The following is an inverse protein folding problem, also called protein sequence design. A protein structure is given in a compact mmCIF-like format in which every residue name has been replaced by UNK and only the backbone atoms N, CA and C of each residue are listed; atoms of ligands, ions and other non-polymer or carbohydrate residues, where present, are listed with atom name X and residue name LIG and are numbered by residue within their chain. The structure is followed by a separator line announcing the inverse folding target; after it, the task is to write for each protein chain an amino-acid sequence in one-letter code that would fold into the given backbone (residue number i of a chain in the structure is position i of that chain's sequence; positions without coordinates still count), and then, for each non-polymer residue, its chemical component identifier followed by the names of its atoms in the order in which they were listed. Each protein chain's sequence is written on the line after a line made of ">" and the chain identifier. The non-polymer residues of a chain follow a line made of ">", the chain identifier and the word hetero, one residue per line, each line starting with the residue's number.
data_IF_063665580582
#
_entry.id   IF_063665580582
#
_cell.length_a   1.000
_cell.length_b   1.000
_cell.length_c   1.000
_cell.angle_alpha   90.00
_cell.angle_beta   90.00
_cell.angle_gamma   90.00
#
_symmetry.space_group_name_H-M   'P 1'
#
loop_
_entity.id
_entity.type
_entity.pdbx_description
1 polymer ?
#
# COMPACT_ATOMS: atom_id res chain seq x y z
N UNK A 1 10.82 7.67 -18.82
CA UNK A 1 9.83 7.53 -17.53
C UNK A 1 8.88 8.33 -17.63
N UNK A 2 8.64 9.80 -17.83
CA UNK A 2 7.39 10.55 -17.68
C UNK A 2 6.20 9.62 -18.67
N UNK A 3 6.58 9.55 -19.28
CA UNK A 3 5.61 8.94 -20.90
C UNK A 3 5.01 8.23 -20.06
N UNK A 4 5.56 6.97 -19.17
CA UNK A 4 4.84 5.47 -18.90
C UNK A 4 3.84 6.08 -17.96
N UNK A 5 4.37 7.02 -17.26
CA UNK A 5 3.34 7.36 -15.54
C UNK A 5 2.25 8.29 -16.64
N UNK A 6 2.11 8.72 -17.44
CA UNK A 6 1.36 9.79 -17.97
C UNK A 6 0.29 8.77 -18.69
N UNK A 7 0.90 7.65 -19.74
CA UNK A 7 -0.02 6.72 -20.25
C UNK A 7 -1.00 5.85 -19.01
N UNK A 8 -0.94 5.50 -18.04
CA UNK A 8 -1.33 4.81 -16.91
C UNK A 8 -2.12 5.68 -16.21
N UNK A 9 -2.16 6.88 -16.24
CA UNK A 9 -3.14 8.19 -15.46
C UNK A 9 -4.02 8.08 -16.61
N UNK A 10 -3.89 7.64 -17.62
CA UNK A 10 -4.98 7.96 -19.21
C UNK A 10 -5.75 6.27 -19.22
N UNK A 11 -4.94 5.52 -18.89
CA UNK A 11 -5.54 4.07 -19.14
C UNK A 11 -6.18 4.18 -17.91
N UNK A 12 -5.75 4.15 -16.61
CA UNK A 12 -6.31 3.69 -15.51
C UNK A 12 -7.68 4.13 -15.34
N UNK A 13 -9.04 3.89 -15.35
CA UNK A 13 -10.37 4.15 -15.05
C UNK A 13 -10.01 4.43 -13.06
N UNK A 14 -10.86 5.94 -13.13
CA UNK A 14 -10.76 6.67 -11.84
C UNK A 14 -11.55 6.08 -10.51
N UNK A 15 -12.98 4.80 -10.89
CA UNK A 15 -13.34 4.21 -10.14
C UNK A 15 -12.62 2.80 -8.91
N UNK A 16 -11.50 2.57 -9.07
CA UNK A 16 -11.07 1.77 -8.41
C UNK A 16 -10.03 2.80 -6.95
N UNK A 17 -9.84 3.90 -7.33
CA UNK A 17 -9.62 4.88 -6.29
C UNK A 17 -10.88 5.42 -5.50
N UNK A 18 -11.69 5.69 -6.11
CA UNK A 18 -13.02 5.64 -5.36
C UNK A 18 -13.52 4.51 -4.72
N UNK A 19 -13.83 3.57 -4.97
CA UNK A 19 -13.88 2.36 -4.11
C UNK A 19 -13.03 2.18 -3.11
N UNK A 20 -11.80 2.06 -2.99
CA UNK A 20 -11.41 2.20 -2.07
C UNK A 20 -11.39 2.99 -1.04
N UNK A 21 -11.40 4.50 -1.22
CA UNK A 21 -11.61 5.27 -0.70
C UNK A 21 -12.91 5.30 0.35
N UNK A 22 -13.53 4.77 -0.66
CA UNK A 22 -15.16 4.47 0.35
C UNK A 22 -15.16 3.23 1.50
N UNK A 23 -14.44 1.85 0.60
CA UNK A 23 -14.52 0.80 1.77
C UNK A 23 -13.31 1.18 2.73
N UNK A 24 -12.40 2.09 2.51
CA UNK A 24 -11.66 3.11 3.88
C UNK A 24 -12.25 3.32 4.86
N UNK A 25 -13.56 4.52 4.52
CA UNK A 25 -14.33 5.01 5.23
C UNK A 25 -15.36 4.32 5.91
N UNK A 26 -16.24 3.15 5.23
CA UNK A 26 -16.98 2.16 5.64
C UNK A 26 -15.90 1.34 6.73
N UNK A 27 -14.83 1.44 6.81
CA UNK A 27 -13.75 0.73 7.92
C UNK A 27 -13.68 1.69 9.02
N UNK A 28 -13.81 2.95 9.09
CA UNK A 28 -13.24 3.92 10.04
C UNK A 28 -14.58 4.13 10.62
N UNK A 29 -15.62 3.88 9.84
CA UNK A 29 -17.44 4.15 10.43
C UNK A 29 -17.68 2.58 11.36
N UNK A 30 -16.94 1.87 11.02
CA UNK A 30 -16.90 0.58 11.67
C UNK A 30 -16.41 0.15 12.99
N UNK A 31 -14.84 0.93 12.89
CA UNK A 31 -14.26 1.02 14.14
C UNK A 31 -14.77 2.09 14.92
N UNK A 32 -15.57 3.26 14.76
CA UNK A 32 -16.08 4.06 15.11
C UNK A 32 -17.71 3.46 16.28
N UNK A 33 -18.42 2.62 15.36
CA UNK A 33 -19.08 2.03 15.82
C UNK A 33 -19.19 1.32 17.11
N UNK A 34 -18.22 0.13 16.51
CA UNK A 34 -17.39 -0.49 17.15
C UNK A 34 -16.70 0.20 18.92
N UNK A 35 -16.24 0.80 18.88
CA UNK A 35 -15.15 1.58 20.10
C UNK A 35 -17.06 2.36 20.95
N UNK A 36 -17.79 2.90 20.37
CA UNK A 36 -18.93 2.79 21.18
C UNK A 36 -19.52 2.12 21.76
N UNK A 37 -20.15 1.15 21.08
CA UNK A 37 -20.40 -0.22 21.52
C UNK A 37 -20.04 -1.29 22.33
N UNK A 38 -18.65 -1.62 22.31
CA UNK A 38 -18.29 -2.61 22.74
C UNK A 38 -17.22 -1.82 24.24
N UNK A 39 -16.50 -0.47 23.65
CA UNK A 39 -15.88 -0.07 25.35
C UNK A 39 -16.38 1.32 26.13
N UNK A 40 -17.65 1.62 25.75
CA UNK A 40 -17.93 2.44 26.57
C UNK A 40 -17.73 3.45 26.45
N UNK A 41 -16.93 4.14 25.47
CA UNK A 41 -16.69 5.11 25.08
C UNK A 41 -17.04 6.50 24.89
N UNK A 42 -17.94 7.26 25.64
CA UNK A 42 -18.47 8.53 24.99
C UNK A 42 -17.96 9.43 24.27
N UNK A 43 -16.47 9.38 24.28
CA UNK A 43 -16.58 10.80 24.04
C UNK A 43 -14.97 10.44 23.42
N UNK A 44 -14.35 10.94 22.03
CA UNK A 44 -12.73 10.21 21.64
C UNK A 44 -11.98 11.31 21.53
N UNK A 45 -10.95 11.61 21.61
CA UNK A 45 -10.17 12.27 21.83
C UNK A 45 -9.26 12.23 20.22
N UNK A 46 -9.14 13.91 20.25
CA UNK A 46 -8.29 13.73 18.51
C UNK A 46 -7.15 12.59 18.22
N UNK A 47 -5.98 12.45 18.89
CA UNK A 47 -5.99 10.86 18.54
C UNK A 47 -5.97 9.86 18.54
N UNK A 48 -7.47 9.72 18.98
CA UNK A 48 -8.09 8.27 18.53
C UNK A 48 -8.38 8.15 17.69
N UNK A 49 -9.02 9.44 17.01
CA UNK A 49 -9.98 9.71 15.51
C UNK A 49 -8.98 9.68 14.62
N UNK A 50 -7.43 10.41 14.65
CA UNK A 50 -6.57 9.78 13.50
C UNK A 50 -6.13 8.47 13.42
N UNK A 51 -5.88 7.85 14.71
CA UNK A 51 -5.68 6.48 14.44
C UNK A 51 -6.19 5.53 14.11
N UNK A 52 -7.57 6.19 14.22
CA UNK A 52 -9.00 5.23 13.44
C UNK A 52 -8.46 5.32 11.98
N UNK A 53 -9.00 6.63 11.68
CA UNK A 53 -8.41 6.77 9.97
C UNK A 53 -6.66 5.84 9.64
N UNK A 54 -5.65 5.76 10.47
CA UNK A 54 -4.77 5.13 9.79
C UNK A 54 -4.65 3.96 10.04
N UNK A 55 -4.75 3.64 11.23
CA UNK A 55 -5.21 1.63 10.94
C UNK A 55 -6.28 1.38 10.11
N UNK A 56 -7.08 1.74 9.70
CA UNK A 56 -8.11 1.89 8.57
C UNK A 56 -7.67 1.74 7.09
N UNK A 57 -6.93 2.74 7.41
CA UNK A 57 -5.84 3.27 5.75
C UNK A 57 -4.61 1.68 5.50
N UNK A 58 -3.78 1.70 6.55
CA UNK A 58 -2.83 0.94 6.77
C UNK A 58 -3.39 -0.73 6.68
N UNK A 59 -4.49 -1.22 7.26
CA UNK A 59 -5.08 -2.13 7.04
C UNK A 59 -6.07 -2.55 5.33
N UNK A 60 -5.64 -1.87 4.64
CA UNK A 60 -6.81 -1.43 3.67
C UNK A 60 -5.52 -1.34 2.41
N UNK A 61 -4.29 -1.49 2.46
CA UNK A 61 -2.96 -0.71 1.43
C UNK A 61 -2.78 -2.09 1.47
N UNK A 62 -2.50 -3.04 2.35
CA UNK A 62 -1.87 -3.93 1.37
C UNK A 62 -2.47 -4.94 0.39
N UNK A 63 -3.97 -5.05 0.52
CA UNK A 63 -4.92 -5.74 -0.55
C UNK A 63 -5.28 -4.89 -1.64
N UNK A 64 -5.21 -3.29 -1.24
CA UNK A 64 -5.22 -2.25 -2.55
C UNK A 64 -3.94 -2.60 -3.50
N UNK A 65 -3.26 -2.42 -2.78
CA UNK A 65 -1.55 -2.77 -3.61
C UNK A 65 -1.47 -3.92 -4.41
N UNK A 66 -2.32 -4.91 -3.80
CA UNK A 66 -2.07 -6.26 -4.95
C UNK A 66 -3.48 -5.95 -6.21
N UNK A 67 -4.47 -5.39 -5.85
CA UNK A 67 -5.44 -4.77 -6.85
C UNK A 67 -4.61 -4.24 -7.87
N UNK A 68 -3.93 -3.05 -7.17
CA UNK A 68 -3.39 -1.95 -8.43
C UNK A 68 -2.04 -2.81 -8.99
N UNK A 69 -1.43 -3.79 -8.57
CA UNK A 69 -0.77 -4.16 -9.40
C UNK A 69 -1.23 -5.04 -10.07
N UNK A 70 -2.18 -5.81 -9.98
CA UNK A 70 -3.21 -6.84 -10.94
C UNK A 70 -3.33 -6.20 -12.05
N UNK A 71 -3.94 -4.52 -11.37
CA UNK A 71 -4.32 -4.11 -12.79
C UNK A 71 -3.44 -3.36 -13.60
N UNK A 72 -1.94 -3.03 -13.06
CA UNK A 72 -0.97 -1.79 -13.35
C UNK A 72 0.10 -3.16 -14.34
N UNK A 73 0.29 -3.60 -13.71
CA UNK A 73 1.30 -4.99 -14.15
C UNK A 73 0.31 -5.80 -15.43
N UNK A 74 -0.33 -7.19 -14.95
CA UNK A 74 -0.71 -8.07 -15.12
C UNK A 74 -1.80 -7.78 -16.58
N UNK A 75 -2.77 -7.09 -15.65
CA UNK A 75 -3.71 -6.64 -17.32
C UNK A 75 -3.05 -6.07 -18.50
N UNK A 76 -1.78 -5.57 -18.19
CA UNK A 76 -1.01 -5.13 -19.34
C UNK A 76 -0.50 -6.13 -20.18
N UNK A 77 0.34 -6.50 -19.29
CA UNK A 77 0.22 -8.16 -20.32
C UNK A 77 -0.42 -8.60 -20.95
N UNK A 78 -1.58 -9.00 -20.59
CA UNK A 78 -3.06 -9.80 -20.68
C UNK A 78 -3.39 -8.92 -22.06
N UNK A 79 -3.38 -7.59 -22.17
CA UNK A 79 -4.04 -7.13 -23.33
C UNK A 79 -2.70 -5.99 -24.57
N UNK A 80 -1.85 -6.94 -24.14
CA UNK A 80 -0.49 -7.32 -25.36
C UNK A 80 0.18 -5.56 -25.33
N UNK A 81 -0.53 -4.83 -24.16
CA UNK A 81 0.39 -2.82 -24.10
C UNK A 81 1.79 -3.12 -23.58
N UNK A 82 2.03 -4.69 -22.58
CA UNK A 82 3.89 -4.77 -22.47
C UNK A 82 4.81 -4.68 -23.55
N UNK A 83 3.88 -5.19 -24.79
CA UNK A 83 4.54 -4.85 -26.03
C UNK A 83 5.30 -4.27 -26.52
N UNK A 84 4.20 -3.43 -26.74
CA UNK A 84 4.08 -1.64 -27.06
C UNK A 84 5.38 -1.11 -26.83
N UNK A 85 5.83 -1.23 -25.11
CA UNK A 85 6.76 -1.12 -24.29
C UNK A 85 8.22 -0.96 -24.96
N UNK A 86 7.93 -2.44 -25.11
CA UNK A 86 9.42 -2.62 -25.33
C UNK A 86 9.44 -3.03 -26.80
N UNK A 87 8.98 -2.62 -28.04
CA UNK A 87 8.81 -2.37 -29.56
C UNK A 87 9.80 -0.85 -29.16
N UNK A 88 9.39 0.21 -28.45
CA UNK A 88 10.19 1.24 -27.73
C UNK A 88 11.23 0.89 -27.38
N UNK A 89 12.30 1.82 -27.25
CA UNK A 89 13.72 1.58 -26.85
C UNK A 89 13.73 1.77 -25.24
N UNK A 90 12.78 1.18 -24.39
CA UNK A 90 12.75 1.64 -23.18
C UNK A 90 13.47 0.49 -22.14
N UNK A 91 13.94 0.31 -21.55
CA UNK A 91 14.78 -0.89 -21.05
C UNK A 91 13.45 -1.48 -20.27
N UNK A 92 13.13 -2.84 -19.45
CA UNK A 92 12.65 -3.30 -18.76
C UNK A 92 13.24 -2.86 -17.34
N UNK A 93 14.17 -2.37 -16.63
CA UNK A 93 14.17 -1.51 -15.61
C UNK A 93 12.97 -0.75 -15.42
N UNK A 94 13.51 0.43 -16.13
CA UNK A 94 12.76 1.47 -16.46
C UNK A 94 10.96 1.45 -16.73
N UNK A 95 10.84 0.70 -17.42
CA UNK A 95 9.15 -0.18 -17.36
C UNK A 95 8.75 -0.69 -15.57
N UNK A 96 9.53 -1.41 -15.43
CA UNK A 96 9.44 -1.88 -13.86
C UNK A 96 9.51 -0.62 -12.62
N UNK A 97 10.15 0.34 -12.70
CA UNK A 97 10.51 1.51 -12.05
C UNK A 97 9.16 2.37 -12.36
N UNK A 98 8.60 2.64 -13.32
CA UNK A 98 7.73 3.23 -14.18
C UNK A 98 6.74 2.91 -13.31
N UNK A 99 6.47 1.62 -13.60
CA UNK A 99 4.87 1.02 -13.02
C UNK A 99 4.95 0.88 -11.34
N UNK A 100 5.97 0.63 -10.60
CA UNK A 100 6.22 0.37 -9.36
C UNK A 100 5.88 1.82 -9.31
N UNK A 101 6.15 3.24 -9.62
CA UNK A 101 6.13 4.69 -9.46
C UNK A 101 4.68 5.45 -9.34
N UNK A 102 4.08 4.90 -10.60
CA UNK A 102 2.69 4.79 -10.53
C UNK A 102 1.74 4.28 -9.72
N UNK A 103 2.14 3.39 -9.08
CA UNK A 103 1.61 2.54 -7.97
C UNK A 103 1.34 3.12 -6.56
N UNK A 104 3.18 4.09 -6.15
CA UNK A 104 3.17 4.36 -5.13
C UNK A 104 2.47 5.60 -5.18
N UNK A 105 2.37 6.44 -6.37
CA UNK A 105 1.74 7.61 -6.70
C UNK A 105 0.19 7.40 -6.44
N UNK A 106 -0.41 6.61 -6.93
CA UNK A 106 -1.70 6.12 -6.59
C UNK A 106 -2.12 5.99 -4.81
N UNK A 107 -1.02 5.05 -4.22
CA UNK A 107 -1.18 5.23 -2.92
C UNK A 107 -1.03 6.26 -2.11
N UNK A 108 -0.23 7.06 -2.57
CA UNK A 108 0.36 8.64 -2.22
C UNK A 108 -0.71 9.25 -2.07
N UNK A 109 -1.92 9.35 -3.24
CA UNK A 109 -2.98 10.24 -3.49
C UNK A 109 -4.31 9.40 -2.25
N UNK A 110 -4.57 8.50 -2.07
CA UNK A 110 -5.40 7.63 -1.44
C UNK A 110 -4.63 8.07 0.48
N UNK A 111 -3.46 7.82 0.36
CA UNK A 111 -3.09 8.48 2.03
C UNK A 111 -3.34 10.22 2.37
N UNK A 112 -3.07 10.90 1.15
CA UNK A 112 -3.21 12.23 1.51
C UNK A 112 -4.69 12.66 1.54
N UNK A 113 -5.74 11.71 0.68
CA UNK A 113 -7.17 11.92 0.86
C UNK A 113 -7.42 11.68 2.39
N UNK A 114 -7.02 10.31 2.98
CA UNK A 114 -7.50 10.00 4.30
C UNK A 114 -6.91 10.69 5.35
N UNK A 115 -5.35 11.53 4.90
CA UNK A 115 -5.11 12.57 6.43
C UNK A 115 -6.28 13.91 6.16
N UNK A 116 -6.64 14.52 4.66
CA UNK A 116 -7.38 15.11 4.93
C UNK A 116 -8.62 15.41 5.42
N UNK A 117 -9.30 14.07 5.48
CA UNK A 117 -10.48 13.27 5.38
C UNK A 117 -10.44 13.37 7.39
N UNK A 118 -9.22 12.57 8.05
CA UNK A 118 -9.13 12.31 9.40
C UNK A 118 -8.83 13.83 10.39
N UNK A 119 -8.46 14.80 9.91
CA UNK A 119 -8.59 16.11 9.70
C UNK A 119 -10.20 16.89 10.04
N UNK A 120 -10.78 16.61 8.75
CA UNK A 120 -12.27 17.22 8.93
C UNK A 120 -13.19 16.33 9.83
N UNK A 121 -12.59 15.07 9.64
CA UNK A 121 -13.56 14.64 10.80
C UNK A 121 -12.82 15.25 12.83
N UNK A 122 -12.14 15.38 12.81
CA UNK A 122 -11.35 15.40 14.29
C UNK A 122 -12.03 17.02 14.36
N UNK A 123 -12.07 18.22 13.23
CA UNK A 123 -12.26 19.41 13.55
C UNK A 123 -14.51 19.08 14.04
N UNK A 124 -15.11 18.26 13.28
CA UNK A 124 -16.48 17.95 13.41
C UNK A 124 -16.55 17.33 14.80
N UNK A 125 -16.15 16.69 15.06
CA UNK A 125 -16.02 15.67 16.30
C UNK A 125 -15.69 16.14 17.64
N UNK A 126 -14.60 17.22 17.62
CA UNK A 126 -13.94 17.92 18.58
C UNK A 126 -13.57 18.70 18.75
N UNK A 127 -12.66 19.18 17.76
CA UNK A 127 -11.72 20.89 18.29
C UNK A 127 -11.23 20.95 17.34
N UNK A 128 -10.56 22.42 16.79
CA UNK A 128 -9.39 22.24 16.05
C UNK A 128 -8.07 22.11 16.61
N UNK A 129 -7.53 20.99 15.50
CA UNK A 129 -6.42 20.39 15.85
C UNK A 129 -5.24 21.02 15.83
N UNK A 130 -4.39 20.81 17.15
CA UNK A 130 -3.45 21.41 17.43
C UNK A 130 -1.90 21.26 16.45
N UNK A 131 -1.06 22.24 16.13
CA UNK A 131 -0.06 22.52 15.00
C UNK A 131 0.48 20.85 15.30
N UNK A 132 0.85 21.07 16.45
CA UNK A 132 1.88 19.68 16.74
C UNK A 132 1.30 18.39 16.71
N UNK A 133 -0.07 18.24 16.74
CA UNK A 133 -0.50 17.04 16.22
C UNK A 133 -0.72 16.86 14.63
N UNK A 134 -0.94 18.03 14.05
CA UNK A 134 -0.76 17.52 12.73
C UNK A 134 0.45 17.20 11.93
N UNK A 135 1.65 17.56 12.64
CA UNK A 135 2.92 17.43 12.42
C UNK A 135 3.22 16.49 12.61
N UNK A 136 2.93 15.88 13.45
CA UNK A 136 3.00 14.24 13.92
C UNK A 136 1.95 13.39 13.20
N UNK A 137 1.05 13.47 12.72
CA UNK A 137 0.13 12.69 11.78
C UNK A 137 0.83 12.67 10.14
N UNK A 138 1.59 14.19 10.08
CA UNK A 138 1.99 13.90 8.95
C UNK A 138 3.14 12.97 8.53
N UNK A 139 4.02 12.90 9.15
CA UNK A 139 5.30 12.19 9.89
C UNK A 139 4.91 10.76 9.77
N UNK A 140 4.00 10.76 10.85
CA UNK A 140 4.00 8.91 10.41
C UNK A 140 3.24 8.46 9.36
N UNK A 141 2.60 8.77 8.51
CA UNK A 141 1.96 8.87 6.78
C UNK A 141 3.30 8.52 6.30
N UNK A 142 4.39 9.77 5.99
CA UNK A 142 5.38 9.87 5.12
C UNK A 142 6.10 8.73 5.78
N UNK A 143 6.11 8.21 6.74
CA UNK A 143 7.19 7.13 7.63
C UNK A 143 6.89 5.91 6.78
N UNK A 144 5.48 5.82 6.78
CA UNK A 144 4.57 4.51 6.21
C UNK A 144 5.16 4.22 4.93
N UNK A 145 5.69 5.23 4.02
CA UNK A 145 6.09 4.87 2.36
C UNK A 145 7.28 4.20 2.51
N UNK A 146 8.03 3.92 3.28
CA UNK A 146 9.35 3.07 2.96
C UNK A 146 8.58 1.74 3.19
N UNK A 147 7.64 1.07 4.14
CA UNK A 147 7.15 -0.31 3.91
C UNK A 147 6.70 -0.66 2.84
N UNK A 148 5.79 0.60 2.34
CA UNK A 148 4.82 0.59 1.00
C UNK A 148 5.28 0.19 -0.17
N UNK A 149 6.52 1.47 -0.36
CA UNK A 149 7.64 0.34 -1.24
C UNK A 149 7.98 -1.07 -1.48
N UNK A 150 8.27 -1.14 -0.47
CA UNK A 150 9.40 -2.54 -0.17
C UNK A 150 7.65 -3.39 -0.65
N UNK A 151 6.84 -3.11 0.31
CA UNK A 151 5.50 -4.31 -0.33
C UNK A 151 5.71 -4.18 -1.95
N UNK A 152 5.26 -3.03 -2.52
CA UNK A 152 5.15 -3.42 -4.09
C UNK A 152 5.70 -4.08 -4.55
N UNK A 153 7.18 -3.74 -3.93
CA UNK A 153 8.17 -4.46 -4.96
C UNK A 153 8.00 -5.85 -5.00
N UNK A 154 7.90 -6.31 -3.41
CA UNK A 154 7.33 -7.99 -3.79
C UNK A 154 6.23 -8.45 -3.96
N UNK A 155 5.25 -7.70 -4.08
CA UNK A 155 3.86 -8.13 -4.60
C UNK A 155 4.16 -7.91 -6.45
N UNK A 156 5.11 -7.12 -6.95
CA UNK A 156 5.40 -7.09 -8.14
C UNK A 156 5.51 -8.64 -8.11
N UNK A 157 6.50 -9.79 -7.96
CA UNK A 157 6.88 -10.91 -8.45
C UNK A 157 6.54 -11.62 -8.96
N UNK A 158 5.27 -11.79 -7.75
CA UNK A 158 4.22 -13.24 -9.03
C UNK A 158 3.00 -12.23 -9.94
N UNK A 159 2.74 -11.08 -9.59
CA UNK A 159 2.27 -10.39 -11.22
C UNK A 159 3.32 -10.50 -12.40
N UNK A 160 4.75 -10.47 -11.87
CA UNK A 160 5.46 -10.97 -13.60
C UNK A 160 5.61 -12.58 -13.81
N UNK A 161 4.91 -13.38 -12.53
CA UNK A 161 5.22 -14.60 -12.66
C UNK A 161 3.84 -15.24 -13.69
N UNK A 162 2.75 -14.36 -13.05
CA UNK A 162 1.01 -14.61 -13.46
C UNK A 162 0.86 -14.29 -14.81
N UNK A 163 -0.16 -15.24 -15.42
CA UNK A 163 -0.10 -15.06 -16.69
C UNK A 163 -1.67 -14.07 -16.80
N UNK A 164 -2.52 -14.04 -15.85
CA UNK A 164 -3.53 -13.40 -15.72
C UNK A 164 -3.88 -12.64 -14.29
N UNK A 165 -4.68 -11.29 -14.13
CA UNK A 165 -4.56 -10.38 -13.39
C UNK A 165 -5.14 -11.38 -11.92
N UNK A 166 -6.10 -11.92 -11.95
CA UNK A 166 -7.62 -12.78 -11.45
C UNK A 166 -6.06 -13.90 -10.61
N UNK A 167 -5.63 -14.54 -11.57
CA UNK A 167 -4.57 -15.55 -10.38
C UNK A 167 -3.01 -14.79 -9.34
N UNK A 168 -3.02 -13.63 -10.65
CA UNK A 168 -2.18 -12.09 -9.39
C UNK A 168 -2.61 -11.80 -7.91
N UNK A 169 -4.14 -11.46 -8.43
CA UNK A 169 -5.13 -11.17 -7.08
C UNK A 169 -4.75 -12.31 -6.03
N UNK A 170 -5.50 -13.09 -6.50
CA UNK A 170 -5.53 -14.57 -5.67
C UNK A 170 -4.69 -15.30 -4.76
N UNK A 171 -3.70 -15.30 -5.75
CA UNK A 171 -1.87 -15.44 -4.97
C UNK A 171 -1.73 -14.06 -4.12
N UNK A 172 -1.81 -12.58 -4.28
CA UNK A 172 -1.76 -11.93 -3.42
C UNK A 172 -2.21 -11.89 -2.11
N UNK A 173 -3.85 -12.32 -2.59
CA UNK A 173 -4.56 -11.84 -1.11
C UNK A 173 -4.15 -13.82 -0.26
N UNK A 174 -3.99 -14.75 -1.11
CA UNK A 174 -3.56 -15.83 -0.48
C UNK A 174 -2.15 -15.56 0.41
N UNK A 175 -1.11 -14.73 0.00
CA UNK A 175 -0.01 -14.37 0.21
C UNK A 175 0.53 -14.09 1.83
N UNK A 176 -0.99 -12.55 1.40
CA UNK A 176 -1.17 -11.59 2.62
C UNK A 176 -1.40 -12.31 4.12
N UNK A 177 -3.09 -13.51 3.80
CA UNK A 177 -3.48 -14.08 4.91
C UNK A 177 -2.43 -15.51 4.84
N UNK A 178 -2.07 -16.02 4.12
CA UNK A 178 -0.70 -17.02 4.59
C UNK A 178 0.66 -16.57 5.63
N UNK A 179 0.93 -15.01 5.34
CA UNK A 179 1.45 -14.50 6.28
C UNK A 179 1.17 -14.28 7.82
N UNK A 180 -0.16 -14.01 7.82
CA UNK A 180 -0.41 -13.97 9.27
C UNK A 180 -0.64 -15.07 9.52
N UNK A 181 -0.89 -16.56 8.79
CA UNK A 181 -1.12 -17.74 9.60
C UNK A 181 0.05 -18.04 10.07
N UNK A 182 1.30 -17.88 9.06
CA UNK A 182 2.85 -18.40 9.46
C UNK A 182 2.90 -17.88 10.60
N UNK A 183 2.54 -16.22 10.71
CA UNK A 183 3.20 -15.74 11.68
C UNK A 183 2.86 -15.98 13.41
N UNK A 184 1.75 -16.35 13.27
CA UNK A 184 0.92 -17.51 14.49
C UNK A 184 1.37 -18.26 14.56
N UNK A 185 2.08 -19.22 14.26
CA UNK A 185 2.81 -20.26 14.35
C UNK A 185 4.42 -20.36 15.09
N UNK A 186 5.08 -18.96 14.62
CA UNK A 186 6.37 -18.31 14.70
C UNK A 186 6.45 -16.87 14.86
N UNK A 187 5.85 -16.76 16.50
CA UNK A 187 6.09 -15.15 17.05
C UNK A 187 7.78 -14.73 16.84
N UNK A 188 8.17 -15.15 16.68
CA UNK A 188 9.90 -14.97 16.72
C UNK A 188 10.12 -14.32 14.91
N UNK A 189 9.71 -15.18 14.09
CA UNK A 189 9.71 -14.16 12.57
C UNK A 189 8.38 -13.16 12.58
N UNK A 190 7.74 -13.07 13.45
CA UNK A 190 6.59 -11.49 12.88
C UNK A 190 7.43 -10.43 13.18
N UNK A 191 8.26 -9.99 13.48
CA UNK A 191 9.08 -8.67 13.49
C UNK A 191 9.17 -8.31 11.88
N UNK A 192 10.19 -9.66 11.56
CA UNK A 192 10.61 -9.24 10.34
C UNK A 192 9.39 -9.55 8.89
N UNK A 193 8.45 -9.52 9.21
CA UNK A 193 7.71 -9.66 8.19
C UNK A 193 7.02 -8.08 7.65
N UNK A 194 6.94 -8.06 6.48
CA UNK A 194 6.68 -6.30 5.79
C UNK A 194 5.32 -5.62 6.06
N UNK A 195 4.66 -6.93 6.49
CA UNK A 195 3.42 -6.53 6.86
C UNK A 195 3.12 -6.28 8.19
N UNK A 196 3.72 -6.61 8.86
CA UNK A 196 3.73 -6.16 10.39
C UNK A 196 5.04 -4.66 10.45
N UNK A 197 5.62 -5.00 9.39
CA UNK A 197 6.16 -3.95 9.49
C UNK A 197 5.67 -2.74 9.36
N UNK A 198 5.13 -2.42 8.36
CA UNK A 198 3.83 -1.74 7.51
C UNK A 198 2.62 -1.39 9.19
N UNK A 199 2.03 -2.39 9.83
CA UNK A 199 1.23 -2.19 10.99
C UNK A 199 1.72 -1.53 12.47
N UNK A 200 3.38 -1.54 12.16
CA UNK A 200 3.88 -0.96 13.65
C UNK A 200 4.96 -0.14 13.24
N UNK A 201 4.87 0.50 12.18
CA UNK A 201 6.18 1.52 12.19
C UNK A 201 6.11 2.47 12.68
N UNK A 202 5.09 3.30 12.63
CA UNK A 202 4.79 4.56 13.99
C UNK A 202 4.65 4.23 15.29
N UNK A 203 4.59 3.55 15.81
CA UNK A 203 4.06 2.88 17.22
C UNK A 203 5.20 3.09 18.37
N UNK A 204 6.17 3.31 17.89
CA UNK A 204 7.76 3.85 18.63
C UNK A 204 9.20 3.84 18.13
N UNK A 205 9.90 5.14 18.50
CA UNK A 205 10.87 5.55 18.05
C UNK A 205 12.28 4.57 17.89
N UNK A 206 12.24 3.26 18.74
CA UNK A 206 12.88 2.38 18.20
C UNK A 206 12.78 0.93 17.27
N UNK A 207 11.31 0.81 17.38
CA UNK A 207 10.95 0.22 16.24
C UNK A 207 10.53 0.66 14.84
N UNK A 208 10.49 2.21 14.94
CA UNK A 208 10.98 3.41 13.87
C UNK A 208 11.92 2.57 12.62
N UNK A 209 13.26 2.84 13.87
CA UNK A 209 14.59 2.64 12.91
C UNK A 209 14.57 1.00 12.38
N UNK A 210 14.39 0.37 13.48
CA UNK A 210 14.57 -0.94 12.95
C UNK A 210 13.48 -1.31 11.83
N UNK A 211 12.10 -1.21 11.67
CA UNK A 211 11.24 -1.29 10.77
C UNK A 211 11.38 -0.65 9.22
N UNK A 212 12.25 0.42 9.47
CA UNK A 212 12.75 1.03 8.05
C UNK A 212 14.39 0.35 7.54
N UNK A 213 15.09 -0.35 8.26
CA UNK A 213 16.04 -1.04 8.52
C UNK A 213 15.00 -2.71 7.58
N UNK A 214 14.94 -3.04 8.14
CA UNK A 214 13.79 -4.61 7.57
C UNK A 214 13.21 -4.04 5.90
N UNK A 215 12.61 -3.01 6.33
CA UNK A 215 11.67 -1.77 5.05
C UNK A 215 12.84 -1.92 3.43
N UNK A 216 14.38 -1.35 3.98
CA UNK A 216 15.21 -1.04 2.81
C UNK A 216 15.47 -2.65 2.74
N UNK A 217 15.77 -3.25 3.49
CA UNK A 217 15.91 -5.34 2.87
C UNK A 217 15.31 -5.18 2.19
N UNK A 218 13.78 -5.12 2.62
CA UNK A 218 13.13 -5.80 1.20
C UNK A 218 12.64 -4.78 -0.17
N UNK A 219 12.79 -3.43 -0.17
CA UNK A 219 13.01 -2.68 -1.26
C UNK A 219 14.12 -3.12 -2.10
N UNK A 220 15.12 -3.64 -1.64
CA UNK A 220 16.89 -4.06 -2.03
C UNK A 220 16.37 -5.50 -3.03
N UNK A 221 15.99 -6.25 -2.54
CA UNK A 221 15.43 -7.96 -2.41
C UNK A 221 14.28 -7.79 -3.56
N UNK A 222 13.40 -7.14 -3.13
CA UNK A 222 12.15 -7.23 -4.02
C UNK A 222 12.65 -6.49 -5.15
N UNK A 223 13.19 -5.42 -5.52
CA UNK A 223 14.12 -4.79 -6.75
C UNK A 223 14.53 -5.85 -7.33
N UNK A 224 15.65 -6.75 -6.81
CA UNK A 224 16.37 -8.03 -7.52
C UNK A 224 16.33 -8.67 -8.15
N UNK A 225 14.75 -9.17 -7.18
CA UNK A 225 14.40 -10.26 -7.90
C UNK A 225 13.27 -9.47 -8.96
N UNK A 226 12.78 -8.84 -8.72
CA UNK A 226 11.22 -8.51 -9.29
C UNK A 226 12.39 -8.00 -10.91
N UNK A 227 13.10 -7.53 -10.93
CA UNK A 227 14.63 -6.51 -11.84
C UNK A 227 14.84 -8.18 -12.98
N UNK A 228 14.94 -9.27 -12.20
CA UNK A 228 15.60 -10.42 -12.30
C UNK A 228 14.30 -11.41 -13.29
N UNK A 229 13.21 -11.51 -12.62
CA UNK A 229 12.78 -12.27 -13.16
C UNK A 229 12.06 -11.67 -14.56
N UNK A 230 11.96 -10.64 -14.40
CA UNK A 230 11.02 -9.49 -15.53
C UNK A 230 12.24 -9.57 -16.67
N UNK A 231 13.58 -9.76 -15.90
CA UNK A 231 14.61 -9.51 -17.45
C UNK A 231 14.31 -10.97 -18.33
N UNK A 232 13.94 -12.34 -17.59
CA UNK A 232 14.25 -13.68 -18.00
C UNK A 232 12.68 -14.14 -18.60
N UNK A 233 11.70 -13.23 -18.23
CA UNK A 233 10.55 -13.69 -19.17
C UNK A 233 10.09 -13.07 -20.21
N UNK A 234 9.55 -14.32 -21.18
CA UNK A 234 9.45 -14.51 -22.37
C UNK A 234 8.14 -13.34 -22.73
N UNK A 235 8.52 -12.21 -23.50
CA UNK A 235 6.47 -12.04 -23.81
C UNK A 235 6.28 -11.83 -25.02
N UNK A 236 5.37 -12.93 -24.82
CA UNK A 236 4.42 -13.59 -25.87
C UNK A 236 3.09 -12.80 -26.74
#
# INVERSE_FOLDING_TARGET
>A
MINIIKNEFISTKKSTLIILNVIILAFVGLSYFAKIKFSGVGYFTQPEIVDMFFSSTINMLAPFIVILIAKVITEEFNNGGMKIYLINPLSRNEVLIGKSMFILINILITMIIQILLSFIAVCILTQVPSVDFIIYSLLEYLVTLIPVTGLILILSIPAFLMKTSRNTILFGFAAIAAFDVVASFYEKLTPYSILYVLKNIAVSNQSLINNSLISLVYIIIGFLISSYIFSKREIR
#
